data_IF_174929965012
#
_entry.id   IF_174929965012
#
_cell.length_a   1.000
_cell.length_b   1.000
_cell.length_c   1.000
_cell.angle_alpha   90.00
_cell.angle_beta   90.00
_cell.angle_gamma   90.00
#
_symmetry.space_group_name_H-M   'P 1'
#
loop_
_entity.id
_entity.type
_entity.pdbx_description
1 polymer ?
#
# COMPACT_ATOMS: atom_id res chain seq x y z
N UNK A 1 -12.80 7.48 7.68
CA UNK A 1 -13.06 8.30 8.49
C UNK A 1 -11.84 8.91 8.51
N UNK A 2 -10.83 8.96 8.89
CA UNK A 2 -9.72 9.86 8.42
C UNK A 2 -9.35 11.01 7.60
N UNK A 3 -9.45 10.48 5.84
CA UNK A 3 -9.55 10.87 4.99
C UNK A 3 -10.78 12.00 4.85
N UNK A 4 -11.91 11.25 4.78
CA UNK A 4 -13.47 12.23 4.89
C UNK A 4 -12.96 13.19 5.58
N UNK A 5 -12.72 13.23 7.13
CA UNK A 5 -12.06 14.25 7.54
C UNK A 5 -11.01 15.42 7.52
N UNK A 6 -10.16 15.18 6.85
CA UNK A 6 -8.75 15.63 6.74
C UNK A 6 -8.92 15.92 5.34
N UNK A 7 -9.85 15.25 4.34
CA UNK A 7 -9.40 15.83 3.03
C UNK A 7 -10.80 16.73 2.08
N UNK A 8 -11.93 16.10 2.90
CA UNK A 8 -13.15 16.58 2.44
C UNK A 8 -13.99 17.36 3.58
N UNK A 9 -13.23 17.31 4.69
CA UNK A 9 -14.02 18.25 6.21
C UNK A 9 -15.49 17.87 6.38
N UNK A 10 -15.59 16.18 6.44
CA UNK A 10 -16.67 15.69 6.62
C UNK A 10 -15.90 15.18 8.14
N UNK A 11 -16.47 15.51 9.03
CA UNK A 11 -16.13 15.34 10.32
C UNK A 11 -17.11 14.23 11.24
N UNK A 12 -18.84 14.39 11.04
CA UNK A 12 -19.96 13.42 11.27
C UNK A 12 -19.80 12.03 10.74
N UNK A 13 -18.76 11.26 11.20
CA UNK A 13 -19.26 10.37 10.75
C UNK A 13 -18.53 9.29 11.95
N UNK A 14 -19.09 7.89 11.71
CA UNK A 14 -19.26 7.20 12.83
C UNK A 14 -18.49 5.69 12.03
N UNK A 15 -17.78 5.25 12.79
CA UNK A 15 -17.14 3.54 12.49
C UNK A 15 -18.27 2.58 13.31
N UNK A 16 -18.61 1.73 12.56
CA UNK A 16 -19.12 0.42 13.47
C UNK A 16 -18.32 -0.53 13.23
N UNK A 17 -17.72 -1.65 14.19
CA UNK A 17 -17.39 -2.77 14.16
C UNK A 17 -17.74 -3.38 15.42
N UNK A 18 -17.75 -4.66 14.86
CA UNK A 18 -18.70 -5.77 15.36
C UNK A 18 -17.95 -6.17 16.68
N UNK A 19 -16.41 -6.25 16.66
CA UNK A 19 -15.92 -6.56 17.89
C UNK A 19 -14.45 -5.63 18.44
N UNK A 20 -13.78 -6.12 18.52
CA UNK A 20 -12.14 -5.10 18.86
C UNK A 20 -11.79 -4.69 17.73
N UNK A 21 -11.36 -3.47 17.23
CA UNK A 21 -11.00 -2.49 16.07
C UNK A 21 -9.52 -2.69 15.54
N UNK A 22 -9.90 -3.15 14.29
CA UNK A 22 -8.18 -3.98 13.75
C UNK A 22 -8.06 -5.12 14.01
N UNK A 23 -8.92 -6.20 14.46
CA UNK A 23 -8.92 -7.44 15.04
C UNK A 23 -9.27 -8.57 13.63
N UNK A 24 -9.65 -8.01 12.62
CA UNK A 24 -9.56 -8.75 11.32
C UNK A 24 -8.00 -8.93 10.44
N UNK A 25 -7.90 -8.70 9.55
CA UNK A 25 -6.98 -8.85 8.74
C UNK A 25 -6.02 -7.83 8.95
N UNK A 26 -6.51 -6.67 9.38
CA UNK A 26 -5.51 -5.35 9.29
C UNK A 26 -4.75 -5.53 10.50
N UNK A 27 -5.00 -6.61 11.67
CA UNK A 27 -4.00 -7.06 12.62
C UNK A 27 -3.09 -8.34 12.70
N UNK A 28 -3.58 -8.97 11.33
CA UNK A 28 -3.21 -10.26 10.75
C UNK A 28 -2.62 -10.40 9.51
N UNK A 29 -2.25 -9.28 8.73
CA UNK A 29 -1.19 -9.29 7.78
C UNK A 29 0.25 -9.46 7.61
N UNK A 30 1.09 -9.79 7.03
CA UNK A 30 2.35 -10.36 6.73
C UNK A 30 3.45 -8.94 6.33
N UNK A 31 2.21 -7.52 6.86
CA UNK A 31 3.24 -6.08 6.91
C UNK A 31 4.16 -5.40 5.55
N UNK A 32 3.81 -6.29 4.26
CA UNK A 32 4.33 -5.76 3.29
C UNK A 32 3.66 -4.79 2.81
N UNK A 33 4.23 -3.90 2.39
CA UNK A 33 3.75 -2.70 1.54
C UNK A 33 4.75 -2.45 0.20
N UNK A 34 4.06 -2.24 -0.87
CA UNK A 34 4.89 -2.10 -2.06
C UNK A 34 3.79 -1.69 -2.89
N UNK A 35 4.58 -0.88 -4.20
CA UNK A 35 3.14 -0.72 -5.20
C UNK A 35 4.12 -1.24 -6.77
N UNK A 36 4.56 -2.77 -7.04
CA UNK A 36 5.33 -3.25 -7.99
C UNK A 36 4.19 -3.76 -8.87
N UNK A 37 2.99 -3.64 -9.35
CA UNK A 37 2.24 -4.22 -9.95
C UNK A 37 2.06 -4.01 -10.93
N UNK A 38 1.70 -4.77 -12.64
CA UNK A 38 1.68 -4.71 -13.54
C UNK A 38 0.33 -4.30 -14.55
N UNK A 39 -0.26 -4.00 -13.95
CA UNK A 39 -1.59 -3.12 -14.47
C UNK A 39 -1.30 -2.03 -14.31
N UNK A 40 -2.08 -0.57 -14.80
CA UNK A 40 -1.51 0.74 -15.12
C UNK A 40 -2.50 1.02 -13.99
N UNK A 41 -3.79 0.43 -13.86
CA UNK A 41 -4.94 1.01 -12.66
C UNK A 41 -4.59 0.25 -11.19
N UNK A 42 -3.59 -0.49 -11.03
CA UNK A 42 -3.07 -1.64 -9.81
C UNK A 42 -1.92 -0.82 -9.46
N UNK A 43 -1.49 -0.64 -10.45
CA UNK A 43 -0.07 0.23 -9.89
C UNK A 43 -0.63 2.00 -9.51
N UNK A 44 -1.40 2.49 -10.29
CA UNK A 44 -1.72 3.82 -9.69
C UNK A 44 -1.90 3.88 -8.15
N UNK A 45 -3.28 2.97 -8.06
CA UNK A 45 -3.96 2.99 -6.75
C UNK A 45 -2.67 2.45 -5.65
N UNK A 46 -1.64 1.32 -5.64
CA UNK A 46 -0.88 1.59 -5.25
C UNK A 46 0.46 1.71 -4.70
N UNK A 47 0.90 2.79 -5.84
CA UNK A 47 1.49 3.65 -5.61
C UNK A 47 1.36 4.89 -5.41
N UNK A 48 0.05 5.44 -5.50
CA UNK A 48 -0.67 6.33 -4.43
C UNK A 48 -0.52 6.05 -3.24
N UNK A 49 -0.89 4.85 -2.75
CA UNK A 49 -1.07 4.28 -1.20
C UNK A 49 0.65 4.50 -1.27
N UNK A 50 1.14 3.92 -1.71
CA UNK A 50 2.54 4.33 -0.94
C UNK A 50 3.19 5.49 -0.75
N UNK A 51 2.24 6.67 -1.53
CA UNK A 51 3.48 7.96 -1.33
C UNK A 51 2.67 8.69 0.13
N UNK A 52 1.47 7.75 0.40
CA UNK A 52 0.81 8.22 1.42
C UNK A 52 1.79 7.43 2.70
N UNK A 53 1.69 6.78 2.44
CA UNK A 53 3.13 5.86 3.37
C UNK A 53 4.15 6.42 3.84
N UNK A 54 4.60 7.50 3.12
CA UNK A 54 5.79 8.21 3.78
C UNK A 54 5.88 9.22 4.49
N UNK A 55 4.56 10.00 4.09
CA UNK A 55 4.57 11.19 5.37
C UNK A 55 3.65 10.54 6.78
N UNK A 56 2.24 9.25 6.79
CA UNK A 56 2.06 8.82 7.61
C UNK A 56 1.96 9.06 9.12
N UNK A 57 3.88 8.65 8.98
CA UNK A 57 3.90 8.76 10.56
C UNK A 57 3.35 10.64 11.61
N UNK A 58 4.34 11.58 10.55
CA UNK A 58 3.90 12.53 10.89
C UNK A 58 2.99 13.30 10.69
N UNK A 59 1.79 12.99 9.96
CA UNK A 59 0.39 12.97 9.80
C UNK A 59 -0.42 12.48 10.92
N UNK A 60 -0.05 11.53 11.45
CA UNK A 60 -0.28 11.01 12.48
C UNK A 60 -0.31 11.41 13.61
N UNK A 61 1.08 11.92 14.05
CA UNK A 61 1.87 12.10 15.12
C UNK A 61 1.84 10.91 15.76
N UNK A 62 2.27 9.59 15.06
CA UNK A 62 2.28 8.48 15.28
C UNK A 62 3.68 7.50 14.80
N UNK A 63 4.54 6.99 15.44
CA UNK A 63 5.66 6.09 14.41
C UNK A 63 5.10 4.72 14.16
N UNK A 64 4.07 4.81 12.97
CA UNK A 64 4.01 3.57 12.74
C UNK A 64 4.96 2.97 11.97
N UNK A 65 6.01 2.56 12.55
CA UNK A 65 7.29 1.79 12.18
C UNK A 65 7.18 1.47 10.63
N UNK A 66 7.11 2.57 9.53
CA UNK A 66 7.44 2.53 8.62
C UNK A 66 8.65 2.36 7.72
N UNK A 67 9.02 1.30 7.17
CA UNK A 67 10.59 0.91 6.37
C UNK A 67 10.68 0.72 5.48
N UNK A 68 10.84 1.37 4.36
CA UNK A 68 10.85 1.26 2.57
C UNK A 68 12.33 0.82 2.87
N UNK A 69 12.36 -0.34 2.69
CA UNK A 69 13.56 -1.18 2.57
C UNK A 69 13.48 -2.79 1.72
N UNK A 70 12.42 -1.68 0.69
CA UNK A 70 12.30 -2.78 -0.73
C UNK A 70 12.03 -4.51 -0.40
N UNK A 71 11.43 -4.96 -1.27
CA UNK A 71 10.92 -6.53 -1.40
C UNK A 71 11.54 -7.27 -2.75
N UNK A 72 12.03 -8.48 -2.19
CA UNK A 72 12.56 -9.00 -3.34
C UNK A 72 11.67 -10.12 -4.17
N UNK A 73 11.50 -10.46 -5.24
CA UNK A 73 10.41 -11.34 -5.95
C UNK A 73 11.85 -12.44 -6.14
N UNK A 74 11.18 -13.74 -6.04
CA UNK A 74 12.53 -14.96 -6.86
C UNK A 74 12.49 -15.25 -8.14
N UNK A 75 12.78 -15.75 -9.24
CA UNK A 75 12.40 -16.26 -10.17
C UNK A 75 13.16 -17.20 -10.52
N UNK A 76 12.15 -18.64 -10.79
CA UNK A 76 13.03 -19.94 -10.58
C UNK A 76 12.89 -20.57 -11.81
N UNK A 77 12.66 -19.96 -12.89
CA UNK A 77 12.38 -20.90 -14.58
C UNK A 77 12.43 -19.51 -15.39
N UNK A 78 12.77 -19.94 -16.57
CA UNK A 78 12.30 -19.15 -17.45
C UNK A 78 10.91 -18.28 -17.65
N UNK A 79 10.03 -18.42 -17.57
CA UNK A 79 8.25 -17.85 -17.14
C UNK A 79 8.95 -17.10 -16.53
N UNK A 80 9.15 -17.28 -15.25
CA UNK A 80 9.09 -16.19 -14.02
C UNK A 80 10.07 -15.27 -14.39
N UNK A 81 11.24 -15.16 -15.30
CA UNK A 81 11.99 -13.93 -15.69
C UNK A 81 11.18 -13.33 -16.78
N UNK A 82 10.60 -13.85 -17.42
CA UNK A 82 9.37 -13.15 -18.72
C UNK A 82 8.34 -12.02 -18.17
N UNK A 83 7.68 -13.04 -17.24
CA UNK A 83 6.84 -12.56 -16.58
C UNK A 83 7.40 -11.03 -15.42
N UNK A 84 9.14 -11.57 -14.63
CA UNK A 84 9.33 -10.26 -13.99
C UNK A 84 10.01 -9.24 -14.93
N UNK A 85 9.93 -9.54 -16.39
CA UNK A 85 10.66 -8.50 -17.25
C UNK A 85 9.51 -7.47 -17.34
N UNK A 86 8.25 -8.18 -17.92
CA UNK A 86 6.84 -7.75 -17.81
C UNK A 86 6.59 -6.44 -16.90
N UNK A 87 6.74 -6.98 -15.52
CA UNK A 87 6.58 -6.11 -14.85
C UNK A 87 7.32 -4.96 -14.43
N UNK A 88 8.93 -5.43 -14.58
CA UNK A 88 9.59 -4.22 -14.48
C UNK A 88 9.16 -2.96 -15.63
N UNK A 89 9.29 -3.71 -16.75
CA UNK A 89 9.19 -2.43 -17.92
C UNK A 89 7.84 -1.90 -17.75
N UNK A 90 6.54 -2.31 -17.17
CA UNK A 90 5.70 -1.49 -17.00
C UNK A 90 5.55 -0.84 -15.81
N UNK A 91 6.50 -1.32 -15.22
CA UNK A 91 6.44 -0.58 -13.53
C UNK A 91 7.45 1.14 -13.94
N UNK A 92 8.39 0.91 -15.05
CA UNK A 92 9.22 2.34 -15.48
C UNK A 92 8.51 2.97 -16.52
N UNK A 93 7.02 2.04 -16.94
CA UNK A 93 6.44 3.03 -17.93
C UNK A 93 5.49 3.81 -16.76
N UNK A 94 5.32 3.50 -15.48
CA UNK A 94 4.05 4.11 -14.69
C UNK A 94 4.73 5.19 -13.78
N UNK A 95 6.63 5.27 -13.96
CA UNK A 95 6.93 6.46 -13.32
C UNK A 95 7.69 5.56 -11.84
#
# INVERSE_FOLDING_TARGET
>A
AYYLATVHGITNVAVLEKGWLGGGNTGRNTTIIRSNYLYDESAGIYDHALKLWDGLSQELNYNVMYSPRGVMMLAHNVHDIQVLKRHVHANRLNG
#
